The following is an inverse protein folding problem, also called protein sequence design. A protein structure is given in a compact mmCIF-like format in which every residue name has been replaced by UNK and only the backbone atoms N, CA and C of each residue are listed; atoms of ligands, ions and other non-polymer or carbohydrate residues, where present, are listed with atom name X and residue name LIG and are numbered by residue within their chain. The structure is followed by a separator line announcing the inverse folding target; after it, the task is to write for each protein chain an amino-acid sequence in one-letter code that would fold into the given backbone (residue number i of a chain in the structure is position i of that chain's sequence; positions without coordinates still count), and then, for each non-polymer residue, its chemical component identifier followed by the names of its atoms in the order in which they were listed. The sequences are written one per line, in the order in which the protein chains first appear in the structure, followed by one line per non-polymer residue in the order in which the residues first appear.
data_IF_416628654228
#
_entry.id   IF_416628654228
#
_cell.length_a   1.000
_cell.length_b   1.000
_cell.length_c   1.000
_cell.angle_alpha   90.00
_cell.angle_beta   90.00
_cell.angle_gamma   90.00
#
_symmetry.space_group_name_H-M   'P 1'
#
loop_
_entity.id
_entity.type
_entity.pdbx_description
1 polymer ?
#
# COMPACT_ATOMS: atom_id res chain seq x y z
N UNK A 1 -5.06 -14.94 5.61
CA UNK A 1 -4.47 -15.18 5.05
C UNK A 1 -2.69 -15.40 4.61
N UNK A 2 -2.45 -14.55 5.29
CA UNK A 2 -0.45 -14.34 5.44
C UNK A 2 -0.09 -15.24 5.86
N UNK A 3 -0.88 -15.56 7.67
CA UNK A 3 -0.77 -16.32 8.38
C UNK A 3 -0.48 -17.98 7.66
N UNK A 4 -1.38 -18.54 6.70
CA UNK A 4 -1.26 -19.58 6.24
C UNK A 4 -0.08 -20.19 5.03
N UNK A 5 -0.01 -18.45 4.38
CA UNK A 5 1.27 -18.78 3.37
C UNK A 5 2.57 -19.30 4.56
N UNK A 6 2.42 -18.12 5.31
CA UNK A 6 4.18 -18.39 6.28
C UNK A 6 4.14 -19.74 6.77
N UNK A 7 3.10 -20.32 7.51
CA UNK A 7 3.07 -21.57 7.90
C UNK A 7 3.56 -22.50 6.83
N UNK A 8 3.01 -22.36 5.55
CA UNK A 8 3.26 -23.64 4.68
C UNK A 8 4.97 -23.22 4.18
N UNK A 9 5.13 -22.10 3.86
CA UNK A 9 6.82 -21.88 3.46
C UNK A 9 7.67 -22.36 4.30
N UNK A 10 7.56 -21.18 5.40
CA UNK A 10 8.68 -21.77 6.54
C UNK A 10 8.99 -22.98 7.22
N UNK A 11 8.29 -24.11 7.16
CA UNK A 11 8.63 -25.30 7.57
C UNK A 11 9.42 -26.00 6.07
N UNK A 12 8.96 -25.71 4.93
CA UNK A 12 9.05 -26.49 4.27
C UNK A 12 10.37 -25.67 2.73
N UNK A 13 10.37 -24.87 2.78
CA UNK A 13 11.99 -23.95 2.01
C UNK A 13 12.93 -23.69 3.02
N UNK A 14 13.84 -24.41 3.85
CA UNK A 14 14.62 -24.26 4.29
C UNK A 14 15.98 -23.13 4.15
N UNK A 15 15.90 -22.60 2.64
CA UNK A 15 16.54 -21.71 1.59
C UNK A 15 16.06 -20.42 2.31
N UNK A 16 14.79 -19.88 2.61
CA UNK A 16 13.76 -18.71 2.25
C UNK A 16 15.28 -17.99 3.44
N UNK A 17 15.52 -16.66 2.63
CA UNK A 17 16.58 -16.13 3.29
C UNK A 17 15.41 -14.64 3.93
N UNK A 18 14.50 -14.22 3.29
CA UNK A 18 13.69 -12.82 3.27
C UNK A 18 12.45 -12.78 3.06
N UNK A 19 11.48 -12.13 3.92
CA UNK A 19 9.79 -11.75 3.10
C UNK A 19 9.75 -10.20 3.27
N UNK A 20 9.15 -9.77 2.48
CA UNK A 20 9.12 -8.33 2.01
C UNK A 20 7.54 -8.59 1.76
N UNK A 21 6.89 -7.66 2.71
CA UNK A 21 5.66 -7.09 3.01
C UNK A 21 5.00 -5.53 2.56
N UNK A 22 4.08 -5.45 1.76
CA UNK A 22 3.11 -4.61 1.23
C UNK A 22 2.49 -4.06 1.64
N UNK A 23 2.57 -2.62 2.51
CA UNK A 23 1.72 -2.20 2.89
C UNK A 23 1.08 -0.88 2.19
N UNK A 24 1.31 0.64 3.00
CA UNK A 24 0.86 1.24 1.97
C UNK A 24 0.76 2.83 2.82
N UNK A 25 0.20 4.11 2.36
CA UNK A 25 0.16 5.09 3.26
C UNK A 25 -1.13 5.24 4.09
N UNK A 26 -2.17 4.26 3.98
CA UNK A 26 -2.94 4.34 5.14
C UNK A 26 -2.75 3.77 6.75
N UNK A 27 -1.35 3.60 6.68
CA UNK A 27 -0.68 3.17 8.06
C UNK A 27 -0.74 4.66 8.62
N UNK A 28 -0.56 5.83 7.77
CA UNK A 28 -0.58 7.13 8.21
C UNK A 28 -1.95 7.90 8.49
N UNK A 29 -2.38 7.40 7.52
CA UNK A 29 -3.85 8.26 7.72
C UNK A 29 -5.41 7.47 7.95
N UNK A 30 -5.01 5.90 8.24
CA UNK A 30 -6.25 5.39 8.75
C UNK A 30 -6.76 4.72 7.65
N UNK A 31 -7.90 3.47 8.07
CA UNK A 31 -8.91 2.40 6.97
C UNK A 31 -9.94 3.89 6.49
N UNK A 32 -10.21 3.40 5.42
CA UNK A 32 -11.07 3.86 4.31
C UNK A 32 -12.33 4.36 5.25
N UNK A 33 -12.93 3.72 6.21
CA UNK A 33 -14.05 3.36 7.31
C UNK A 33 -13.23 5.02 7.82
N UNK A 34 -12.39 5.28 8.41
CA UNK A 34 -11.93 5.98 9.20
C UNK A 34 -10.84 7.29 8.87
N UNK A 35 -10.86 7.53 7.69
CA UNK A 35 -10.34 8.54 6.98
C UNK A 35 -11.45 9.46 6.62
N UNK A 36 -11.15 11.02 7.37
CA UNK A 36 -11.67 11.96 7.53
C UNK A 36 -12.49 11.74 9.43
N UNK A 37 -12.94 10.83 9.95
CA UNK A 37 -12.97 10.73 11.52
C UNK A 37 -12.13 10.87 12.45
N UNK A 38 -10.67 10.42 12.22
CA UNK A 38 -9.34 10.56 13.01
C UNK A 38 -8.77 11.55 13.00
N UNK A 39 -8.06 11.97 13.87
CA UNK A 39 -6.85 12.68 13.27
C UNK A 39 -5.64 11.89 13.21
N UNK A 40 -5.61 11.93 11.36
CA UNK A 40 -4.20 11.32 10.89
C UNK A 40 -2.74 12.39 11.29
N UNK A 41 -1.67 11.42 11.04
CA UNK A 41 -0.53 12.12 10.86
C UNK A 41 -0.39 13.26 10.18
N UNK A 42 0.70 14.24 10.56
CA UNK A 42 0.88 15.75 9.72
C UNK A 42 1.99 15.05 8.12
N UNK A 43 1.59 15.60 7.15
CA UNK A 43 2.63 15.14 5.82
C UNK A 43 3.99 15.99 6.25
N UNK A 44 4.39 15.84 5.45
CA UNK A 44 5.44 14.39 4.61
C UNK A 44 5.72 14.01 5.96
N UNK A 45 4.89 12.29 5.49
CA UNK A 45 5.16 11.31 6.83
C UNK A 45 6.43 10.62 6.75
N UNK A 46 6.69 9.98 7.98
CA UNK A 46 8.35 9.57 8.08
C UNK A 46 7.87 8.11 8.45
N UNK A 47 8.64 7.21 8.63
CA UNK A 47 8.47 5.71 9.45
C UNK A 47 8.29 5.49 10.55
N UNK A 48 8.97 6.73 11.49
CA UNK A 48 9.92 6.86 12.97
C UNK A 48 8.22 7.08 13.64
N UNK A 49 7.15 7.53 13.02
CA UNK A 49 5.50 7.53 13.39
C UNK A 49 4.76 6.52 13.64
N UNK A 50 4.61 7.02 15.61
CA UNK A 50 3.75 5.83 16.21
C UNK A 50 2.80 5.57 15.32
N UNK A 51 1.97 3.93 15.76
CA UNK A 51 0.61 3.62 14.74
C UNK A 51 0.08 4.78 15.31
N UNK A 52 -1.54 4.81 14.33
CA UNK A 52 -2.68 5.60 14.95
C UNK A 52 -3.22 4.40 16.37
N UNK A 53 -4.04 5.20 17.10
CA UNK A 53 -4.64 4.70 17.93
C UNK A 53 -6.69 3.83 17.01
N UNK A 54 -6.29 3.51 16.29
CA UNK A 54 -7.39 2.56 15.67
C UNK A 54 -7.08 1.06 14.69
N UNK A 55 -8.23 1.18 14.45
CA UNK A 55 -7.82 -0.35 13.69
C UNK A 55 -7.51 -0.55 12.17
N UNK A 56 -6.51 -1.22 12.15
CA UNK A 56 -5.37 -1.12 10.74
C UNK A 56 -5.31 -2.38 10.42
N UNK A 57 -5.34 -3.37 9.78
CA UNK A 57 -5.15 -4.59 9.13
C UNK A 57 -3.21 -4.57 8.86
N UNK A 58 -3.26 -3.82 8.47
CA UNK A 58 -1.51 -3.22 8.11
C UNK A 58 -0.66 -3.39 9.66
N UNK A 59 -1.11 -3.13 10.72
CA UNK A 59 -0.87 -3.11 12.25
C UNK A 59 -0.80 -5.05 12.28
N UNK A 60 -2.23 -5.41 12.17
CA UNK A 60 -2.13 -6.76 11.94
C UNK A 60 -1.21 -7.63 11.30
N UNK A 61 -0.88 -7.37 9.83
CA UNK A 61 0.17 -7.76 9.21
C UNK A 61 1.16 -7.83 9.51
N UNK A 62 2.17 -6.33 9.96
CA UNK A 62 3.46 -6.23 10.49
C UNK A 62 3.43 -7.32 12.02
N UNK A 63 2.09 -7.47 12.95
CA UNK A 63 1.96 -8.10 13.89
C UNK A 63 2.06 -9.53 13.30
N UNK A 64 1.86 -9.94 12.41
CA UNK A 64 1.35 -11.43 12.17
C UNK A 64 3.14 -11.46 11.79
N UNK A 65 3.90 -10.63 10.72
CA UNK A 65 5.00 -10.71 10.34
C UNK A 65 6.07 -10.85 11.24
N UNK A 66 6.06 -10.31 11.97
CA UNK A 66 7.47 -10.09 13.27
C UNK A 66 6.91 -11.58 13.95
N UNK A 67 5.74 -12.32 13.92
CA UNK A 67 5.42 -13.14 14.48
C UNK A 67 6.10 -14.66 13.94
N UNK A 68 5.39 -14.42 12.69
CA UNK A 68 5.46 -15.49 11.66
C UNK A 68 6.02 -15.05 9.99
N UNK A 69 6.81 -14.36 9.88
CA UNK A 69 7.45 -13.83 8.66
C UNK A 69 6.80 -13.82 6.99
N UNK A 70 6.19 -12.60 7.12
CA UNK A 70 5.42 -12.43 5.91
C UNK A 70 5.00 -12.33 4.19
N UNK A 71 4.45 -11.17 3.40
CA UNK A 71 3.61 -11.24 2.64
C UNK A 71 1.90 -11.40 2.12
N UNK A 72 1.31 -9.60 1.66
CA UNK A 72 0.14 -9.81 1.32
C UNK A 72 -0.15 -9.20 0.05
N UNK A 73 -0.98 -9.11 -1.06
CA UNK A 73 -1.19 -8.54 -2.33
C UNK A 73 -2.23 -6.97 -1.68
N UNK A 74 -2.30 -5.95 -2.47
CA UNK A 74 -3.54 -5.43 -2.67
C UNK A 74 -3.92 -5.10 -4.13
N UNK A 75 -5.40 -4.99 -4.18
CA UNK A 75 -6.24 -5.13 -5.26
C UNK A 75 -6.83 -3.47 -6.11
N UNK A 76 -5.82 -2.75 -5.49
CA UNK A 76 -6.51 -1.14 -6.00
C UNK A 76 -5.28 -0.71 -7.55
N UNK A 77 -6.28 -0.60 -8.51
CA UNK A 77 -5.84 -0.11 -9.51
C UNK A 77 -6.37 0.97 -10.16
N UNK A 78 -5.87 2.33 -9.84
CA UNK A 78 -6.39 3.79 -10.08
C UNK A 78 -6.14 4.22 -11.71
N UNK A 79 -4.87 3.82 -12.34
CA UNK A 79 -4.14 3.82 -13.83
C UNK A 79 -5.55 3.14 -14.41
N UNK A 80 -5.37 1.70 -14.39
CA UNK A 80 -6.73 0.93 -14.99
C UNK A 80 -8.20 1.24 -15.21
N UNK A 81 -8.62 2.32 -14.19
CA UNK A 81 -10.24 2.28 -13.76
C UNK A 81 -10.48 3.69 -14.54
N UNK A 82 -9.10 4.47 -14.65
CA UNK A 82 -9.10 6.05 -15.23
C UNK A 82 -9.09 5.48 -16.83
N UNK A 83 -8.35 4.98 -17.00
CA UNK A 83 -7.98 4.15 -18.83
C UNK A 83 -9.71 4.05 -19.44
N UNK A 84 -9.94 2.88 -18.29
CA UNK A 84 -11.25 2.42 -18.74
C UNK A 84 -12.78 3.76 -19.01
N UNK A 85 -12.63 4.45 -17.90
CA UNK A 85 -13.51 5.83 -18.17
C UNK A 85 -13.11 6.68 -19.26
N UNK A 86 -11.84 6.51 -19.02
CA UNK A 86 -11.77 7.69 -20.74
C UNK A 86 -11.88 7.37 -22.22
N UNK A 87 -11.99 5.46 -22.06
CA UNK A 87 -12.43 5.12 -23.12
C UNK A 87 -13.62 5.06 -23.26
N UNK A 88 -14.76 5.22 -21.93
CA UNK A 88 -16.32 5.34 -22.49
C UNK A 88 -16.92 6.36 -22.66
N UNK A 89 -15.96 7.53 -21.96
CA UNK A 89 -15.86 8.71 -22.56
C UNK A 89 -15.91 9.55 -24.14
N UNK A 90 -14.51 8.76 -24.90
CA UNK A 90 -14.37 8.82 -25.83
C UNK A 90 -15.56 7.46 -26.53
N UNK A 91 -16.04 6.96 -26.41
CA UNK A 91 -16.90 6.02 -27.44
C UNK A 91 -18.23 6.91 -27.41
N UNK A 92 -18.86 7.44 -26.10
CA UNK A 92 -19.74 8.17 -26.28
C UNK A 92 -19.88 9.11 -26.89
N UNK A 93 -18.66 10.11 -26.88
CA UNK A 93 -18.59 11.08 -27.52
C UNK A 93 -18.73 12.16 -26.07
N UNK A 94 -18.75 12.03 -25.07
CA UNK A 94 -18.97 12.95 -24.13
C UNK A 94 -17.52 13.16 -23.51
N UNK A 95 -17.49 14.75 -22.96
CA UNK A 95 -16.46 15.12 -22.42
C UNK A 95 -15.62 14.31 -21.29
N UNK A 96 -14.30 13.92 -21.16
CA UNK A 96 -13.58 14.04 -19.81
C UNK A 96 -13.85 14.60 -19.06
N UNK A 97 -14.83 14.35 -17.74
CA UNK A 97 -15.00 15.02 -16.70
C UNK A 97 -13.90 14.19 -15.72
N UNK A 98 -13.50 15.61 -14.55
CA UNK A 98 -12.76 15.33 -13.22
C UNK A 98 -13.81 14.74 -12.24
N UNK A 99 -14.09 13.58 -11.77
CA UNK A 99 -14.96 13.10 -10.77
C UNK A 99 -14.75 13.00 -9.34
N UNK A 100 -13.78 14.42 -8.91
CA UNK A 100 -13.10 14.32 -7.38
C UNK A 100 -13.46 15.66 -7.41
N UNK A 101 -13.33 15.90 -6.13
CA UNK A 101 -13.33 17.51 -5.22
C UNK A 101 -12.19 18.27 -5.60
N UNK A 102 -12.90 19.84 -5.32
CA UNK A 102 -11.72 21.06 -5.33
C UNK A 102 -10.52 20.27 -4.98
N UNK A 103 -10.44 19.97 -3.85
CA UNK A 103 -8.98 19.24 -2.96
C UNK A 103 -7.80 19.13 -3.76
N UNK A 104 -8.75 17.89 -4.49
CA UNK A 104 -8.05 16.79 -4.68
C UNK A 104 -7.96 17.48 -6.56
N UNK A 105 -8.14 18.35 -6.86
CA UNK A 105 -7.75 18.74 -8.22
C UNK A 105 -6.52 19.74 -7.67
N UNK A 106 -7.41 20.67 -7.23
CA UNK A 106 -5.89 21.99 -6.75
C UNK A 106 -4.87 21.36 -6.01
N UNK A 107 -5.09 19.98 -5.36
CA UNK A 107 -3.79 20.00 -4.36
C UNK A 107 -1.93 19.39 -5.28
N UNK A 108 -1.09 18.98 -3.75
CA UNK A 108 -0.05 18.26 -4.66
C UNK A 108 -0.55 17.00 -4.21
N UNK A 109 -0.44 15.56 -5.31
CA UNK A 109 -0.44 14.56 -4.89
C UNK A 109 0.84 13.52 -5.90
N UNK A 110 1.38 12.94 -5.19
CA UNK A 110 2.16 11.77 -5.06
C UNK A 110 1.64 10.49 -5.64
N UNK A 111 2.44 9.74 -6.30
CA UNK A 111 2.09 8.52 -6.76
C UNK A 111 3.48 7.41 -6.56
N UNK A 112 3.08 5.99 -6.72
CA UNK A 112 4.45 5.28 -6.57
C UNK A 112 3.93 4.42 -7.90
N UNK A 113 5.17 4.65 -8.62
CA UNK A 113 5.03 3.10 -9.94
C UNK A 113 5.23 1.82 -9.08
N UNK A 114 4.71 1.32 -10.21
CA UNK A 114 4.77 -0.26 -10.05
C UNK A 114 6.05 -1.18 -9.83
N UNK A 115 6.79 -0.70 -11.42
CA UNK A 115 8.24 -1.24 -11.28
C UNK A 115 9.20 -0.49 -10.29
N UNK A 116 8.92 0.77 -9.85
CA UNK A 116 9.87 1.13 -8.84
C UNK A 116 9.83 0.73 -7.40
N UNK A 117 8.17 -0.03 -7.08
CA UNK A 117 7.75 -0.57 -6.10
C UNK A 117 8.73 -1.85 -6.30
N UNK A 118 8.34 -2.70 -7.17
CA UNK A 118 9.45 -3.67 -7.11
C UNK A 118 10.36 -3.80 -7.52
N UNK A 119 11.18 -2.62 -7.51
CA UNK A 119 12.83 -2.24 -7.58
C UNK A 119 13.09 -2.22 -6.42
N UNK A 120 12.27 -1.28 -5.09
CA UNK A 120 12.87 -0.96 -3.48
C UNK A 120 12.11 -2.49 -2.89
N UNK A 121 11.24 -3.26 -3.42
CA UNK A 121 10.95 -4.94 -2.72
C UNK A 121 12.33 -5.38 -3.21
N UNK A 122 12.62 -5.77 -4.27
CA UNK A 122 14.12 -6.12 -4.56
C UNK A 122 15.25 -5.91 -4.02
N UNK A 123 15.45 -4.15 -3.62
CA UNK A 123 16.66 -3.40 -2.57
C UNK A 123 16.47 -4.01 -1.59
N UNK A 124 15.39 -4.18 -0.59
CA UNK A 124 15.02 -4.52 0.42
C UNK A 124 15.66 -5.90 0.90
N UNK A 125 15.31 -6.81 -0.09
CA UNK A 125 15.37 -8.26 -0.38
C UNK A 125 17.44 -8.75 -0.53
N UNK A 126 17.95 -7.93 -1.31
CA UNK A 126 19.16 -7.95 -1.32
C UNK A 126 20.59 -7.17 -0.47
N UNK A 127 19.70 -5.89 -0.19
CA UNK A 127 20.83 -4.75 -0.01
C UNK A 127 21.21 -5.03 1.81
N UNK A 128 22.21 -4.99 2.38
CA UNK A 128 22.41 -5.49 3.91
C UNK A 128 22.28 -3.87 4.53
N UNK A 129 22.14 -2.73 3.34
CA UNK A 129 22.15 -1.17 4.21
C UNK A 129 20.57 -0.81 4.02
N UNK A 130 19.42 -1.79 3.30
CA UNK A 130 18.01 -1.62 3.51
C UNK A 130 17.50 -2.10 5.14
N UNK A 131 18.23 -2.55 6.14
CA UNK A 131 17.72 -3.12 7.28
C UNK A 131 17.41 -1.86 8.18
N UNK A 132 16.03 -1.69 8.40
CA UNK A 132 15.29 -0.35 9.51
C UNK A 132 15.96 -1.02 11.03
#
# INVERSE_FOLDING_TARGET
MLRNVLRSLIPNAPNLCHVSIQTGTKHYVGSFETIGKIKPHESPFTEDVPRLDTLNFYYTLEDILFEEVGALVCMMNLIGTLCVYAAICKHEGVPLRFPGSKGAWECYSTASDANLIAEQHIWGAVDPNAKN
#
